data_IF_738380736844
#
_entry.id   IF_738380736844
#
_cell.length_a   1.000
_cell.length_b   1.000
_cell.length_c   1.000
_cell.angle_alpha   90.00
_cell.angle_beta   90.00
_cell.angle_gamma   90.00
#
_symmetry.space_group_name_H-M   'P 1'
#
loop_
_entity.id
_entity.type
_entity.pdbx_description
1 polymer ?
#
# COMPACT_ATOMS: atom_id res chain seq x y z
N UNK A 1 4.73 -1.29 -10.06
CA UNK A 1 2.88 -0.23 -9.31
C UNK A 1 2.28 -0.99 -10.60
N UNK A 2 2.12 -1.51 -11.59
CA UNK A 2 0.78 -2.13 -12.36
C UNK A 2 0.71 -3.50 -11.74
N UNK A 3 1.49 -4.26 -11.23
CA UNK A 3 1.46 -5.59 -10.56
C UNK A 3 1.08 -5.85 -9.62
N UNK A 4 1.05 -4.70 -8.51
CA UNK A 4 0.59 -4.15 -7.18
C UNK A 4 -0.90 -3.87 -7.53
N UNK A 5 -1.29 -3.06 -8.43
CA UNK A 5 -2.44 -2.43 -8.88
C UNK A 5 -3.54 -3.43 -8.77
N UNK A 6 -2.85 -4.57 -10.01
CA UNK A 6 -4.02 -5.64 -10.24
C UNK A 6 -3.98 -6.58 -8.84
N UNK A 7 -2.97 -6.90 -8.08
CA UNK A 7 -2.85 -8.47 -7.11
C UNK A 7 -3.75 -7.65 -5.66
N UNK A 8 -3.44 -6.33 -5.71
CA UNK A 8 -3.85 -5.34 -3.98
C UNK A 8 -5.04 -4.51 -4.43
N UNK A 9 -4.42 -3.39 -5.16
CA UNK A 9 -5.42 -2.07 -5.38
C UNK A 9 -6.20 -2.32 -5.83
N UNK A 10 -6.86 -3.02 -7.68
CA UNK A 10 -8.30 -3.01 -7.21
C UNK A 10 -8.87 -3.84 -7.05
N UNK A 11 -8.33 -4.96 -6.39
CA UNK A 11 -9.16 -5.91 -6.04
C UNK A 11 -9.76 -4.74 -4.64
N UNK A 12 -8.89 -4.89 -3.57
CA UNK A 12 -9.41 -3.97 -2.72
C UNK A 12 -9.89 -2.52 -2.74
N UNK A 13 -10.29 -2.40 -3.52
CA UNK A 13 -10.48 -0.78 -4.33
C UNK A 13 -12.20 -1.33 -4.40
N UNK A 14 -12.67 -2.53 -5.15
CA UNK A 14 -13.67 -3.01 -5.41
C UNK A 14 -14.74 -3.78 -3.94
N UNK A 15 -13.92 -3.99 -3.22
CA UNK A 15 -14.40 -4.34 -2.14
C UNK A 15 -15.12 -3.22 -1.53
N UNK A 16 -13.88 -2.46 -1.24
CA UNK A 16 -13.94 -1.13 -0.34
C UNK A 16 -15.53 -0.58 -0.92
N UNK A 17 -15.86 -0.39 -2.23
CA UNK A 17 -16.72 0.31 -2.50
C UNK A 17 -18.23 0.19 -1.60
N UNK A 18 -17.87 -1.20 -1.21
CA UNK A 18 -19.10 -1.65 -0.70
C UNK A 18 -18.82 -1.94 0.81
N UNK A 19 -17.85 -1.84 1.37
CA UNK A 19 -17.10 -1.52 2.78
C UNK A 19 -16.76 -0.46 3.40
N UNK A 20 -17.68 0.45 4.09
CA UNK A 20 -17.01 1.32 4.69
C UNK A 20 -15.74 1.48 5.44
N UNK A 21 -16.12 -0.09 6.36
CA UNK A 21 -14.58 0.05 7.38
C UNK A 21 -13.68 -0.37 6.64
N UNK A 22 -13.90 -1.12 5.59
CA UNK A 22 -12.48 -1.43 4.52
C UNK A 22 -11.88 -0.01 4.04
N UNK A 23 -12.78 1.09 3.48
CA UNK A 23 -12.41 2.32 3.12
C UNK A 23 -11.93 3.16 3.80
N UNK A 24 -12.17 3.03 5.13
CA UNK A 24 -12.03 3.86 6.25
C UNK A 24 -10.50 3.42 6.52
N UNK A 25 -10.27 2.25 6.58
CA UNK A 25 -8.51 1.95 6.70
C UNK A 25 -7.96 1.90 5.84
N UNK A 26 -8.08 1.56 4.84
CA UNK A 26 -7.07 1.98 3.09
C UNK A 26 -6.99 3.71 3.09
N UNK A 27 -7.81 4.16 3.33
CA UNK A 27 -7.71 5.86 3.44
C UNK A 27 -6.66 6.11 5.06
N UNK A 28 -6.82 5.66 5.90
CA UNK A 28 -5.66 5.80 7.00
C UNK A 28 -4.18 5.29 6.63
N UNK A 29 -4.40 3.83 5.74
CA UNK A 29 -3.04 3.54 5.42
C UNK A 29 -2.41 4.61 4.71
N UNK A 30 -3.67 5.16 3.39
CA UNK A 30 -2.99 6.01 2.64
C UNK A 30 -2.21 7.39 2.86
N UNK A 31 -2.86 8.01 3.67
CA UNK A 31 -3.14 9.27 5.13
C UNK A 31 -1.16 8.96 5.76
N UNK A 32 -1.04 7.63 6.24
CA UNK A 32 0.33 7.67 6.75
C UNK A 32 0.87 7.44 5.95
N UNK A 33 0.87 6.59 4.65
CA UNK A 33 2.27 6.51 3.65
C UNK A 33 2.49 8.30 3.00
N UNK A 34 1.22 8.41 2.44
CA UNK A 34 1.92 10.40 1.62
C UNK A 34 2.68 10.43 3.51
N UNK A 35 1.84 11.33 4.32
CA UNK A 35 3.02 11.74 5.10
C UNK A 35 4.09 11.24 5.31
N UNK A 36 4.93 10.00 5.38
CA UNK A 36 6.12 9.32 5.66
C UNK A 36 6.90 10.17 4.17
N UNK A 37 6.05 10.01 3.07
CA UNK A 37 7.00 10.23 1.53
C UNK A 37 6.88 11.73 1.43
N UNK A 38 5.93 12.60 2.69
CA UNK A 38 5.94 14.15 2.35
C UNK A 38 6.90 14.51 3.30
N UNK A 39 7.31 14.15 5.11
CA UNK A 39 7.79 14.52 6.02
C UNK A 39 9.11 13.88 6.37
N UNK A 40 8.83 11.95 5.68
CA UNK A 40 9.94 11.15 6.46
C UNK A 40 11.09 10.95 5.22
N UNK A 41 11.23 11.78 4.09
CA UNK A 41 12.08 11.67 2.51
C UNK A 41 12.55 12.77 2.73
N UNK A 42 14.24 13.13 3.10
CA UNK A 42 14.72 14.32 2.34
C UNK A 42 14.81 14.52 1.19
N UNK A 43 14.83 15.70 1.02
CA UNK A 43 14.58 16.57 -0.71
C UNK A 43 12.78 15.92 -1.23
N UNK A 44 12.08 15.07 -0.57
CA UNK A 44 10.76 14.53 -1.46
C UNK A 44 10.05 15.15 -2.34
N UNK A 45 10.26 16.41 -2.52
CA UNK A 45 9.90 17.64 -2.77
C UNK A 45 10.18 17.63 -4.70
N UNK A 46 11.55 17.36 -4.25
CA UNK A 46 12.32 17.21 -5.74
C UNK A 46 12.60 15.82 -6.32
N UNK A 47 12.13 14.88 -5.82
CA UNK A 47 11.59 13.44 -6.40
C UNK A 47 10.03 13.42 -6.72
N UNK A 48 9.86 12.86 -7.78
CA UNK A 48 8.83 12.55 -8.85
C UNK A 48 7.63 11.63 -7.50
N UNK A 49 6.72 12.12 -7.28
CA UNK A 49 5.63 10.81 -6.53
C UNK A 49 5.84 9.67 -6.50
N UNK A 50 5.86 9.22 -8.39
CA UNK A 50 6.05 7.60 -8.36
C UNK A 50 6.97 6.90 -8.07
N UNK A 51 8.14 7.75 -8.05
CA UNK A 51 9.45 7.25 -7.57
C UNK A 51 9.31 7.23 -6.08
N UNK A 52 8.76 7.79 -5.31
CA UNK A 52 8.92 7.45 -4.05
C UNK A 52 8.29 6.26 -3.41
N UNK A 53 6.56 6.70 -4.34
CA UNK A 53 5.97 5.38 -4.10
C UNK A 53 6.60 3.94 -4.45
N UNK A 54 7.14 3.48 -6.08
CA UNK A 54 8.16 2.42 -5.70
C UNK A 54 8.80 2.24 -5.14
N UNK A 55 9.67 2.73 -4.74
CA UNK A 55 10.96 3.35 -3.42
C UNK A 55 10.05 2.44 -2.07
N UNK A 56 9.19 3.10 -1.83
CA UNK A 56 8.68 2.83 -0.43
C UNK A 56 7.60 1.15 -0.55
N UNK A 57 6.88 0.86 -1.43
CA UNK A 57 7.27 -0.46 -1.82
C UNK A 57 7.84 -1.76 -2.05
N UNK A 58 8.85 -1.31 -2.71
CA UNK A 58 10.34 -2.36 -2.46
C UNK A 58 10.58 -2.38 -1.35
N UNK A 59 11.04 -1.28 -1.09
CA UNK A 59 11.78 -1.34 0.65
C UNK A 59 10.58 -2.13 1.84
N UNK A 60 9.57 -1.50 1.32
CA UNK A 60 8.50 -2.74 2.42
C UNK A 60 8.58 -3.78 1.85
N UNK A 61 8.28 -4.38 0.95
CA UNK A 61 8.55 -6.01 0.17
C UNK A 61 9.59 -6.35 0.73
N UNK A 62 10.75 -5.98 0.26
CA UNK A 62 12.00 -5.85 0.96
C UNK A 62 12.27 -6.84 2.44
N UNK A 63 11.41 -5.31 3.00
CA UNK A 63 12.03 -5.35 4.94
C UNK A 63 10.94 -6.86 5.63
N UNK A 64 9.62 -7.26 4.41
CA UNK A 64 8.95 -8.45 4.77
C UNK A 64 9.56 -9.71 4.65
N UNK A 65 10.46 -9.43 3.36
CA UNK A 65 10.44 -10.76 2.54
C UNK A 65 11.80 -10.95 3.27
N UNK A 66 12.62 -10.55 4.15
CA UNK A 66 13.74 -10.65 4.62
C UNK A 66 13.29 -11.13 6.08
N UNK A 67 12.68 -11.57 6.45
CA UNK A 67 11.82 -12.47 7.87
C UNK A 67 11.56 -13.28 7.54
N UNK A 68 11.93 -14.45 8.70
CA UNK A 68 12.01 -15.73 8.80
C UNK A 68 10.27 -16.29 9.01
N UNK A 69 9.39 -15.28 9.29
CA UNK A 69 8.17 -15.48 9.22
C UNK A 69 7.72 -16.17 8.03
N UNK A 70 8.04 -16.00 6.56
CA UNK A 70 8.01 -16.62 5.77
C UNK A 70 6.53 -15.43 4.94
N UNK A 71 6.17 -14.02 5.51
CA UNK A 71 5.25 -13.20 5.08
C UNK A 71 5.52 -13.12 3.50
N UNK A 72 4.88 -13.92 2.80
CA UNK A 72 4.93 -13.88 1.22
C UNK A 72 3.62 -13.11 1.23
N UNK A 73 3.62 -11.70 0.53
CA UNK A 73 2.74 -10.22 0.03
C UNK A 73 2.48 -11.09 -0.81
N UNK A 74 1.25 -12.43 -0.58
CA UNK A 74 0.19 -12.51 -1.74
C UNK A 74 -1.33 -11.80 -1.14
N UNK A 75 -2.03 -11.03 -2.22
CA UNK A 75 -3.11 -11.01 -1.86
C UNK A 75 -4.30 -11.92 -1.01
N UNK A 76 -5.02 -10.85 0.08
CA UNK A 76 -5.78 -11.80 1.13
C UNK A 76 -7.09 -12.61 0.12
N UNK A 77 -7.44 -14.18 0.70
CA UNK A 77 -8.30 -14.35 0.30
C UNK A 77 -9.65 -13.74 0.48
N UNK A 78 -10.13 -13.14 1.50
CA UNK A 78 -11.28 -11.73 1.97
C UNK A 78 -10.14 -10.52 2.35
N UNK A 79 -10.74 -9.37 2.00
CA UNK A 79 -9.98 -8.04 2.22
C UNK A 79 -10.73 -7.70 3.47
N UNK A 80 -11.80 -8.48 3.96
CA UNK A 80 -11.99 -8.22 5.69
C UNK A 80 -10.90 -8.69 6.78
N UNK A 81 -10.07 -9.31 6.48
CA UNK A 81 -9.08 -10.28 6.77
C UNK A 81 -8.03 -9.80 7.04
N UNK A 82 -7.43 -9.04 6.13
CA UNK A 82 -6.70 -8.19 5.03
C UNK A 82 -5.49 -8.02 6.57
N UNK A 83 -4.25 -8.47 6.59
CA UNK A 83 -3.61 -7.86 7.04
C UNK A 83 -2.61 -6.77 6.90
N UNK A 84 -1.64 -6.08 7.91
CA UNK A 84 -1.69 -4.90 7.87
C UNK A 84 -0.51 -4.83 6.15
N UNK A 85 0.20 -5.79 6.01
CA UNK A 85 1.22 -4.88 4.47
C UNK A 85 -0.07 -5.16 3.33
N UNK A 86 -0.69 -6.01 3.69
CA UNK A 86 -1.76 -6.05 2.40
C UNK A 86 -2.60 -4.78 2.07
N UNK A 87 -2.94 -4.37 3.17
CA UNK A 87 -3.71 -2.99 3.37
C UNK A 87 -3.00 -2.09 3.14
N UNK A 88 -1.56 -2.21 3.37
CA UNK A 88 -0.40 -1.16 3.32
C UNK A 88 -0.53 -1.34 1.58
N UNK A 89 -0.28 -2.24 1.38
CA UNK A 89 -0.08 -1.92 -0.35
C UNK A 89 -1.36 -1.34 -0.99
N UNK A 90 -2.11 -1.99 -0.93
CA UNK A 90 -3.84 -1.41 -1.79
C UNK A 90 -3.58 -0.33 -1.35
N UNK A 91 -3.87 0.24 -0.02
CA UNK A 91 -3.37 1.95 0.21
C UNK A 91 -2.46 2.60 -1.11
N UNK A 92 -1.55 2.09 -1.19
CA UNK A 92 -0.30 2.91 -1.82
C UNK A 92 -0.43 2.55 -3.33
N UNK A 93 -1.64 1.70 -3.76
CA UNK A 93 -2.00 1.87 -5.32
C UNK A 93 -3.08 3.01 -5.13
N UNK A 94 -3.73 3.27 -4.12
CA UNK A 94 -5.20 4.34 -3.75
C UNK A 94 -4.03 5.70 -3.94
N UNK A 95 -3.26 5.79 -2.97
CA UNK A 95 -2.48 6.84 -2.76
C UNK A 95 -2.08 7.07 -4.44
N UNK A 96 -1.34 6.17 -5.07
CA UNK A 96 -1.00 6.39 -6.64
C UNK A 96 -1.82 6.82 -7.10
N UNK A 97 -2.85 6.45 -7.46
CA UNK A 97 -3.98 7.19 -8.21
C UNK A 97 -4.81 7.73 -7.74
N UNK A 98 -4.21 8.65 -6.77
CA UNK A 98 -5.05 10.29 -6.58
C UNK A 98 -4.15 11.16 -7.20
#
# INVERSE_FOLDING_TARGET
MQQLDIEFGAPAAAVAAAAPGLSAVLDQHAAAVRDILTVGVDESARVPLVVLVAGYARGLLDHFAERADGFLAGPPENWHDADWLQLRLAALCAYAAD
#
